data_IF_016551699937
#
_entry.id   IF_016551699937
#
_cell.length_a   1.000
_cell.length_b   1.000
_cell.length_c   1.000
_cell.angle_alpha   90.00
_cell.angle_beta   90.00
_cell.angle_gamma   90.00
#
_symmetry.space_group_name_H-M   'P 1'
#
loop_
_entity.id
_entity.type
_entity.pdbx_description
1 polymer ?
#
# COMPACT_ATOMS: atom_id res chain seq x y z
N UNK A 1 6.40 7.30 -12.23
CA UNK A 1 7.59 6.48 -11.37
C UNK A 1 6.42 4.73 -11.41
N UNK A 2 7.16 4.07 -10.70
CA UNK A 2 7.01 2.65 -10.74
C UNK A 2 6.33 2.92 -8.62
N UNK A 3 4.89 2.23 -8.65
CA UNK A 3 3.86 2.29 -7.86
C UNK A 3 3.98 1.03 -7.24
N UNK A 4 3.63 0.27 -6.16
CA UNK A 4 3.19 -1.00 -5.55
C UNK A 4 2.45 -0.21 -4.95
N UNK A 5 1.32 -1.10 -5.18
CA UNK A 5 -0.26 -0.88 -4.04
C UNK A 5 -0.57 -2.34 -3.48
N UNK A 6 -0.54 -2.48 -2.11
CA UNK A 6 -0.84 -3.54 -1.61
C UNK A 6 -2.27 -3.32 -1.13
N UNK A 7 -3.40 -4.51 -1.83
CA UNK A 7 -4.40 -4.34 -0.86
C UNK A 7 -5.56 -4.04 -2.43
N UNK A 8 -6.51 -4.55 -2.72
CA UNK A 8 -7.13 -4.51 -3.98
C UNK A 8 -8.77 -3.93 -3.96
N UNK A 9 -8.65 -3.62 -2.57
CA UNK A 9 -10.01 -3.25 -1.75
C UNK A 9 -10.65 -2.04 -2.50
N UNK A 10 -11.54 -1.29 -1.88
CA UNK A 10 -12.27 -0.28 -2.42
C UNK A 10 -11.45 0.90 -2.64
N UNK A 11 -10.14 1.13 -1.84
CA UNK A 11 -9.56 2.04 -1.88
C UNK A 11 -7.92 1.84 -2.97
N UNK A 12 -7.72 0.46 -2.97
CA UNK A 12 -6.21 0.17 -3.50
C UNK A 12 -7.04 -0.19 -4.72
N UNK A 13 -7.98 -0.07 -5.43
CA UNK A 13 -8.77 -0.44 -6.36
C UNK A 13 -8.61 1.05 -7.20
N UNK A 14 -9.19 1.77 -6.78
CA UNK A 14 -9.65 3.40 -6.90
C UNK A 14 -7.93 3.95 -6.88
N UNK A 15 -7.18 3.88 -6.14
CA UNK A 15 -5.80 4.79 -6.20
C UNK A 15 -4.94 3.66 -7.38
N UNK A 16 -5.67 2.67 -7.76
CA UNK A 16 -4.98 1.84 -9.09
C UNK A 16 -5.43 2.41 -10.44
N UNK A 17 -6.75 2.39 -10.19
CA UNK A 17 -7.30 3.24 -11.49
C UNK A 17 -6.99 4.81 -11.58
N UNK A 18 -6.76 5.70 -10.85
CA UNK A 18 -6.25 7.09 -10.89
C UNK A 18 -5.01 7.26 -11.02
N UNK A 19 -3.83 6.56 -10.38
CA UNK A 19 -2.19 6.30 -10.99
C UNK A 19 -2.11 5.88 -11.94
N UNK A 20 -2.94 4.59 -12.32
CA UNK A 20 -2.57 4.30 -13.95
C UNK A 20 -2.62 5.41 -15.12
N UNK A 21 -3.86 5.94 -15.20
CA UNK A 21 -4.62 7.18 -15.46
C UNK A 21 -3.43 8.41 -16.03
N UNK A 22 -2.36 8.09 -15.19
CA UNK A 22 -1.81 9.74 -14.52
C UNK A 22 -0.29 8.80 -15.38
N UNK A 23 -0.28 7.67 -15.99
CA UNK A 23 0.88 7.35 -16.66
C UNK A 23 1.65 6.37 -15.69
N UNK A 24 1.90 6.40 -14.79
CA UNK A 24 2.86 5.81 -13.60
C UNK A 24 2.24 3.85 -13.63
N UNK A 25 3.40 3.77 -13.58
CA UNK A 25 3.33 1.95 -14.09
C UNK A 25 2.77 1.21 -12.03
N UNK A 26 1.94 0.52 -12.38
CA UNK A 26 1.68 0.07 -11.03
C UNK A 26 1.54 -1.76 -11.14
N UNK A 27 1.60 -1.77 -10.04
CA UNK A 27 1.57 -3.02 -9.31
C UNK A 27 0.70 -3.31 -8.46
N UNK A 28 0.02 -4.35 -8.55
CA UNK A 28 -1.10 -4.33 -6.98
C UNK A 28 -1.05 -5.69 -6.65
N UNK A 29 -0.87 -5.81 -5.03
CA UNK A 29 -1.05 -7.05 -4.43
C UNK A 29 -2.01 -7.43 -3.91
N UNK A 30 -2.96 -8.96 -3.87
CA UNK A 30 -3.86 -9.34 -3.44
C UNK A 30 -3.72 -10.69 -2.82
N UNK A 31 -4.51 -11.15 -1.96
CA UNK A 31 -4.58 -12.46 -1.71
C UNK A 31 -5.57 -12.92 -2.52
N UNK A 32 -6.41 -12.11 -2.79
CA UNK A 32 -7.92 -12.35 -3.65
C UNK A 32 -8.18 -12.23 -4.92
N UNK A 33 -7.68 -13.41 -6.17
CA UNK A 33 -7.84 -13.32 -7.39
C UNK A 33 -8.72 -12.93 -7.60
N UNK A 34 -9.87 -12.83 -6.98
CA UNK A 34 -11.48 -11.76 -7.86
C UNK A 34 -11.25 -10.72 -7.55
N UNK A 35 -10.64 -10.15 -6.89
CA UNK A 35 -9.97 -8.15 -6.34
C UNK A 35 -9.70 -7.83 -7.61
N UNK A 36 -7.82 -8.66 -7.74
CA UNK A 36 -6.82 -8.24 -8.60
C UNK A 36 -7.52 -8.64 -10.47
N UNK A 37 -8.63 -9.68 -10.10
CA UNK A 37 -9.28 -9.57 -11.75
C UNK A 37 -10.00 -8.38 -12.12
N UNK A 38 -10.60 -7.61 -11.15
CA UNK A 38 -11.65 -6.54 -11.05
C UNK A 38 -10.47 -5.17 -11.43
N UNK A 39 -9.72 -5.02 -10.86
CA UNK A 39 -8.88 -3.98 -10.65
C UNK A 39 -7.79 -4.09 -12.49
N UNK A 40 -7.42 -5.53 -12.78
CA UNK A 40 -7.27 -5.37 -14.28
C UNK A 40 -7.49 -5.40 -15.00
N UNK A 41 -9.56 -5.32 -14.65
CA UNK A 41 -10.24 -4.90 -15.96
C UNK A 41 -10.80 -3.46 -16.44
N UNK A 42 -10.15 -2.87 -14.99
CA UNK A 42 -10.63 -1.22 -14.89
C UNK A 42 -9.41 -0.19 -15.00
N UNK A 43 -8.23 -0.94 -14.72
CA UNK A 43 -6.96 -0.08 -14.89
C UNK A 43 -5.69 -1.06 -15.57
N UNK A 44 -4.54 -0.35 -16.46
CA UNK A 44 -3.50 -0.84 -16.47
C UNK A 44 -2.71 -0.98 -15.68
N UNK A 45 -2.73 -2.07 -14.75
CA UNK A 45 -1.92 -2.40 -14.14
C UNK A 45 -1.52 -4.24 -14.23
N UNK A 46 -0.24 -4.17 -13.42
CA UNK A 46 0.17 -5.86 -13.57
C UNK A 46 -0.20 -6.05 -11.90
N UNK A 47 -0.30 -7.55 -11.45
CA UNK A 47 -1.10 -7.68 -10.46
C UNK A 47 -0.11 -9.29 -10.00
N UNK A 48 -0.35 -9.00 -8.66
CA UNK A 48 0.65 -9.92 -7.92
C UNK A 48 -0.08 -10.89 -6.91
N UNK A 49 -0.66 -11.81 -6.96
CA UNK A 49 -1.43 -12.64 -5.99
C UNK A 49 -0.47 -13.62 -4.66
N UNK A 50 -0.91 -13.03 -3.83
CA UNK A 50 -0.25 -13.54 -2.05
C UNK A 50 -0.34 -12.31 -1.68
N UNK A 51 0.26 -12.56 -0.20
CA UNK A 51 -0.03 -12.25 0.99
C UNK A 51 1.26 -10.71 0.84
N UNK A 52 0.67 -9.67 1.35
CA UNK A 52 1.63 -8.47 0.91
C UNK A 52 2.64 -8.13 2.48
N UNK A 53 2.07 -9.44 3.75
CA UNK A 53 3.69 -9.41 4.52
C UNK A 53 4.31 -10.53 4.40
N UNK A 54 4.37 -10.78 3.05
CA UNK A 54 5.86 -12.03 2.96
C UNK A 54 6.89 -11.13 2.07
N UNK A 55 7.90 -11.75 2.59
CA UNK A 55 9.08 -11.18 1.58
C UNK A 55 9.02 -11.69 0.15
N UNK A 56 8.64 -12.53 0.05
CA UNK A 56 8.26 -13.43 -1.11
C UNK A 56 7.59 -13.06 -2.16
N UNK A 57 6.55 -12.83 -1.82
CA UNK A 57 5.62 -12.21 -2.25
C UNK A 57 5.56 -10.23 -2.87
N UNK A 58 6.09 -9.56 -1.61
CA UNK A 58 7.24 -8.46 -1.68
C UNK A 58 8.07 -8.31 -2.76
N UNK A 59 8.86 -9.08 -2.88
CA UNK A 59 9.99 -9.52 -4.05
C UNK A 59 9.19 -9.55 -5.32
N UNK A 60 8.69 -10.54 -5.82
CA UNK A 60 7.70 -10.53 -6.86
C UNK A 60 6.84 -9.54 -7.46
N UNK A 61 6.54 -8.53 -6.86
CA UNK A 61 5.88 -7.54 -6.73
C UNK A 61 7.12 -6.10 -7.45
N UNK A 62 8.05 -6.95 -7.20
CA UNK A 62 9.62 -5.60 -7.69
C UNK A 62 9.81 -4.46 -6.35
N UNK A 63 9.17 -4.67 -5.25
CA UNK A 63 9.12 -3.30 -4.19
C UNK A 63 10.75 -2.50 -4.13
N UNK A 64 11.66 -3.55 -4.17
CA UNK A 64 13.11 -2.77 -4.70
C UNK A 64 13.21 -2.02 -5.60
N UNK A 65 12.54 -1.92 -6.63
CA UNK A 65 12.90 -0.97 -7.97
C UNK A 65 11.57 0.08 -7.62
N UNK A 66 10.45 -0.14 -6.73
CA UNK A 66 9.46 0.79 -6.52
C UNK A 66 10.08 2.35 -5.64
N UNK A 67 9.51 3.35 -6.33
CA UNK A 67 9.28 4.61 -6.37
C UNK A 67 8.30 5.08 -5.03
N UNK A 68 7.59 4.46 -4.76
CA UNK A 68 6.28 4.44 -3.61
C UNK A 68 5.70 2.96 -3.80
N UNK A 69 5.76 2.70 -2.26
CA UNK A 69 4.57 1.62 -2.00
C UNK A 69 3.63 2.43 -1.04
N UNK A 70 2.40 1.48 -1.49
CA UNK A 70 1.20 2.51 -0.44
C UNK A 70 0.30 0.93 -0.23
N UNK A 71 0.15 0.76 1.14
CA UNK A 71 -0.10 -0.36 1.98
C UNK A 71 -2.00 -0.17 2.54
N UNK A 72 -2.61 -0.12 1.84
CA UNK A 72 -4.40 0.05 2.16
C UNK A 72 -4.92 -1.45 1.53
N UNK A 73 -4.36 -2.35 3.05
CA UNK A 73 -5.07 -3.49 3.03
C UNK A 73 -6.62 -3.79 3.93
N UNK A 74 -7.44 -4.08 4.29
CA UNK A 74 -8.38 -4.35 4.96
C UNK A 74 -7.71 -4.09 6.50
N UNK A 75 -6.91 -4.97 6.51
CA UNK A 75 -6.10 -5.32 8.10
C UNK A 75 -5.41 -4.48 8.54
N UNK A 76 -5.15 -3.17 9.30
CA UNK A 76 -4.17 -2.44 9.91
C UNK A 76 -3.30 -2.85 9.64
N UNK A 77 -2.83 -3.84 10.51
CA UNK A 77 -1.39 -4.86 10.79
C UNK A 77 -0.60 -4.78 9.73
N UNK A 78 -0.90 -5.63 8.77
CA UNK A 78 -0.69 -6.12 7.26
C UNK A 78 -0.28 -4.18 6.89
N UNK A 79 -0.81 -3.41 7.04
CA UNK A 79 -0.51 -2.27 6.30
C UNK A 79 0.84 -1.50 6.95
N UNK A 80 0.91 -1.54 8.40
CA UNK A 80 2.30 -1.21 9.19
C UNK A 80 3.47 -2.31 8.52
N UNK A 81 3.58 -3.85 8.46
CA UNK A 81 3.82 -4.79 8.76
C UNK A 81 4.40 -4.98 7.04
N UNK A 82 3.88 -4.77 5.92
CA UNK A 82 3.89 -4.59 4.17
C UNK A 82 4.86 -3.38 3.93
N UNK A 83 4.41 -2.43 4.63
CA UNK A 83 4.94 -0.83 4.65
C UNK A 83 6.49 -1.26 5.15
N UNK A 84 6.91 -1.87 6.28
CA UNK A 84 8.04 -1.63 7.01
C UNK A 84 9.12 -2.68 6.26
N UNK A 85 8.36 -3.99 6.15
CA UNK A 85 9.52 -4.77 5.07
C UNK A 85 10.04 -4.31 3.38
N UNK A 86 8.70 -3.84 2.71
CA UNK A 86 9.00 -2.70 1.31
C UNK A 86 10.09 -1.93 1.87
N UNK A 87 9.84 -0.94 2.63
CA UNK A 87 11.31 -0.39 2.92
C UNK A 87 12.41 -0.83 2.94
N UNK A 88 12.67 -1.70 4.04
CA UNK A 88 13.53 -2.68 3.89
C UNK A 88 14.31 -2.99 2.85
N UNK A 89 13.52 -3.74 2.03
CA UNK A 89 13.73 -4.27 0.65
C UNK A 89 14.04 -3.25 -0.13
N UNK A 90 13.80 -2.27 -0.21
CA UNK A 90 14.38 -1.06 -1.14
C UNK A 90 13.43 0.03 -1.71
N UNK A 91 12.10 0.05 -1.37
CA UNK A 91 11.09 0.68 -1.97
C UNK A 91 11.62 2.29 -1.10
N UNK A 92 11.72 3.38 -2.34
CA UNK A 92 12.15 4.73 -1.82
C UNK A 92 11.41 5.13 -0.65
N UNK A 93 10.21 5.45 -0.88
CA UNK A 93 8.63 5.43 0.01
C UNK A 93 7.93 4.53 0.20
N UNK A 94 7.47 4.46 1.29
CA UNK A 94 6.33 3.93 1.96
C UNK A 94 5.29 4.31 2.79
N UNK A 95 4.06 4.02 2.85
CA UNK A 95 2.88 4.56 3.04
C UNK A 95 2.27 3.51 3.55
N UNK A 96 1.64 3.92 4.96
CA UNK A 96 0.40 2.91 5.78
C UNK A 96 -0.74 3.37 5.76
N UNK A 97 -1.95 2.69 5.56
CA UNK A 97 -2.95 3.15 6.19
C UNK A 97 -3.01 2.29 7.66
N UNK A 98 -3.88 3.09 8.07
CA UNK A 98 -4.09 3.29 10.09
C UNK A 98 -5.95 3.66 10.04
N UNK A 99 -6.22 2.49 10.77
CA UNK A 99 -7.44 3.02 11.49
C UNK A 99 -7.28 3.50 12.77
N UNK A 100 -6.49 3.00 13.43
CA UNK A 100 -6.38 3.81 15.29
C UNK A 100 -5.83 4.97 15.08
N UNK A 101 -6.01 5.91 15.37
CA UNK A 101 -5.99 7.45 15.20
C UNK A 101 -4.77 7.48 16.15
N UNK A 102 -4.73 6.82 17.59
CA UNK A 102 -3.64 7.02 18.23
C UNK A 102 -1.86 7.21 17.81
N UNK A 103 -1.88 6.02 16.40
CA UNK A 103 -0.77 5.78 15.80
C UNK A 103 -0.41 7.51 15.06
N UNK A 104 -1.47 8.13 15.32
CA UNK A 104 -1.26 9.63 14.45
C UNK A 104 -0.54 10.26 16.02
N UNK A 105 -0.51 10.29 17.25
CA UNK A 105 -0.23 11.26 17.91
C UNK A 105 1.29 11.33 17.61
N UNK A 106 1.71 12.64 18.39
CA UNK A 106 3.42 12.96 17.59
C UNK A 106 4.58 11.54 18.39
N UNK A 107 4.52 11.18 19.43
CA UNK A 107 5.40 9.97 19.88
C UNK A 107 5.47 9.18 19.44
N UNK A 108 3.75 8.47 18.82
CA UNK A 108 3.56 7.29 18.66
C UNK A 108 3.94 7.43 16.74
N UNK A 109 3.89 8.32 16.28
CA UNK A 109 4.20 8.70 14.78
C UNK A 109 5.69 8.21 14.86
N UNK A 110 6.06 8.64 15.18
CA UNK A 110 7.88 8.56 15.26
C UNK A 110 8.61 7.79 15.12
N UNK A 111 7.67 6.93 15.81
CA UNK A 111 8.18 5.36 16.40
C UNK A 111 8.10 4.85 14.51
N UNK A 112 6.88 4.81 14.33
CA UNK A 112 6.30 4.08 12.82
C UNK A 112 7.72 4.63 12.01
N UNK A 113 7.81 6.23 11.72
CA UNK A 113 8.67 6.74 11.02
C UNK A 113 9.89 6.12 10.93
N UNK A 114 10.41 5.87 12.10
CA UNK A 114 11.43 5.49 12.27
C UNK A 114 11.91 3.97 12.14
N UNK A 115 10.93 3.45 11.92
CA UNK A 115 10.60 1.70 11.57
C UNK A 115 10.89 1.98 9.60
N UNK A 116 10.52 2.54 9.18
CA UNK A 116 10.83 2.90 7.87
C UNK A 116 9.46 3.44 7.15
N UNK A 117 8.75 3.40 8.24
CA UNK A 117 7.32 4.06 7.32
C UNK A 117 7.07 5.68 7.31
N UNK A 118 7.55 5.84 6.10
CA UNK A 118 7.38 7.36 5.22
C UNK A 118 6.30 8.49 6.20
N UNK A 119 5.14 7.70 5.58
CA UNK A 119 3.74 8.65 6.08
C UNK A 119 2.38 7.45 6.30
N UNK A 120 1.55 7.69 7.28
CA UNK A 120 0.66 6.99 7.73
C UNK A 120 -0.50 8.30 7.42
N UNK A 121 -1.28 7.54 7.10
CA UNK A 121 -2.66 8.21 6.95
C UNK A 121 -3.65 7.32 7.38
N UNK A 122 -5.12 7.90 8.05
CA UNK A 122 -6.59 7.72 8.60
C UNK A 122 -7.57 7.81 7.63
N UNK A 123 -7.84 7.50 7.30
CA UNK A 123 -9.24 7.69 6.54
C UNK A 123 -10.45 8.16 7.24
N UNK A 124 -10.91 7.43 8.23
CA UNK A 124 -11.90 7.90 8.88
C UNK A 124 -11.86 9.55 9.58
N UNK A 125 -10.59 9.96 10.07
CA UNK A 125 -10.28 11.34 10.50
C UNK A 125 -10.54 12.16 9.51
N UNK A 126 -10.29 12.11 8.36
CA UNK A 126 -10.69 12.54 6.92
C UNK A 126 -12.45 12.27 6.54
N UNK A 127 -12.84 11.68 6.78
CA UNK A 127 -14.31 11.84 6.29
C UNK A 127 -15.14 12.05 7.71
N UNK A 128 -14.68 12.58 8.68
CA UNK A 128 -15.20 13.30 10.39
C UNK A 128 -15.34 14.40 9.91
N UNK A 129 -14.18 15.54 8.83
CA UNK A 129 -13.86 16.48 8.36
C UNK A 129 -15.20 16.81 7.74
N UNK A 130 -15.99 15.88 7.22
CA UNK A 130 -17.22 16.24 5.80
C UNK A 130 -18.05 17.17 6.90
#
# INVERSE_FOLDING_TARGET
>A
MKIVIAGAGEMGSHLAKMLSGNGHDITVIDSDPKLLADVASLADVLTVEGDSTTFAVLRKASVRKCDLFIAVNHVENDNVVAAVLAKQLGAKKSIARIDNNEYLEPNNKEIFINMGIDYLFYPERWRLRR
#
